data_IF_221366031788
#
_entry.id   IF_221366031788
#
_cell.length_a   1.000
_cell.length_b   1.000
_cell.length_c   1.000
_cell.angle_alpha   90.00
_cell.angle_beta   90.00
_cell.angle_gamma   90.00
#
_symmetry.space_group_name_H-M   'P 1'
#
loop_
_entity.id
_entity.type
_entity.pdbx_description
1 polymer ?
#
# COMPACT_ATOMS: atom_id res chain seq x y z
N UNK A 1 -9.91 -3.62 1.42
CA UNK A 1 -10.41 -2.40 2.27
C UNK A 1 -11.33 -1.36 1.17
N UNK A 2 -12.14 -0.90 1.63
CA UNK A 2 -13.43 -0.59 0.45
C UNK A 2 -14.25 0.54 1.12
N UNK A 3 -14.57 1.39 0.17
CA UNK A 3 -15.97 1.89 0.57
C UNK A 3 -17.02 2.48 -0.86
N UNK A 4 -18.41 3.09 -0.69
CA UNK A 4 -18.50 3.02 -1.77
C UNK A 4 -17.98 3.72 -3.29
N UNK A 5 -17.20 3.81 -3.27
CA UNK A 5 -16.71 4.77 -4.53
C UNK A 5 -15.46 3.73 -5.18
N UNK A 6 -14.62 3.22 -4.22
CA UNK A 6 -13.52 2.20 -4.62
C UNK A 6 -13.26 1.14 -3.92
N UNK A 7 -12.59 0.54 -3.74
CA UNK A 7 -12.00 -1.12 -3.42
C UNK A 7 -10.82 -1.02 -3.72
N UNK A 8 -9.65 -1.77 -2.78
CA UNK A 8 -8.53 -2.40 -3.00
C UNK A 8 -8.18 -3.58 -2.73
N UNK A 9 -7.68 -4.56 -3.65
CA UNK A 9 -7.67 -5.52 -3.32
C UNK A 9 -6.11 -5.94 -3.11
N UNK A 10 -5.60 -6.44 -2.18
CA UNK A 10 -3.76 -6.48 -2.34
C UNK A 10 -3.81 -7.93 -1.25
N UNK A 11 -2.83 -8.21 -1.46
CA UNK A 11 -2.53 -9.77 -0.75
C UNK A 11 -1.85 -9.66 0.42
N UNK A 12 -1.99 -9.84 1.71
CA UNK A 12 -1.17 -9.32 3.40
C UNK A 12 0.60 -9.68 3.54
N UNK A 13 0.61 -9.92 2.29
CA UNK A 13 2.20 -9.97 2.03
C UNK A 13 2.61 -8.79 1.18
N UNK A 14 1.82 -7.90 1.05
CA UNK A 14 2.02 -6.91 -0.23
C UNK A 14 1.69 -7.27 -1.61
N UNK A 15 1.97 -8.48 -2.18
CA UNK A 15 1.76 -9.01 -3.13
C UNK A 15 0.14 -8.18 -4.48
N UNK A 16 0.38 -7.90 -5.56
CA UNK A 16 -0.74 -7.73 -6.33
C UNK A 16 -0.95 -9.46 -7.33
N UNK A 17 -0.88 -10.28 -6.72
CA UNK A 17 -0.93 -11.69 -7.45
C UNK A 17 -1.67 -11.55 -8.27
N UNK A 18 -2.73 -11.01 -8.60
CA UNK A 18 -3.79 -12.00 -9.74
C UNK A 18 -4.30 -10.48 -9.98
N UNK A 19 -4.82 -10.73 -11.51
CA UNK A 19 -5.67 -10.03 -12.54
C UNK A 19 -6.72 -9.24 -11.95
N UNK A 20 -7.04 -9.35 -10.28
CA UNK A 20 -8.64 -8.93 -9.50
C UNK A 20 -7.51 -8.17 -8.75
N UNK A 21 -6.43 -8.36 -8.48
CA UNK A 21 -5.40 -7.25 -6.93
C UNK A 21 -5.56 -5.52 -7.79
N UNK A 22 -5.59 -5.09 -7.45
CA UNK A 22 -5.38 -3.08 -7.77
C UNK A 22 -6.30 -2.51 -6.77
N UNK A 23 -6.27 -1.05 -7.65
CA UNK A 23 -7.27 -0.40 -7.32
C UNK A 23 -8.41 -0.37 -8.18
N UNK A 24 -9.91 -0.67 -7.27
CA UNK A 24 -10.82 -0.79 -8.34
C UNK A 24 -12.17 0.43 -7.87
N UNK A 25 -12.79 1.11 -8.67
CA UNK A 25 -13.86 1.92 -8.80
C UNK A 25 -14.59 0.89 -9.34
N UNK A 26 -16.29 0.81 -9.02
CA UNK A 26 -17.41 -0.14 -9.30
C UNK A 26 -17.10 -0.67 -11.08
N UNK A 27 -17.25 -1.51 -11.59
CA UNK A 27 -16.97 -1.48 -13.40
C UNK A 27 -15.58 -1.52 -13.74
N UNK A 28 -14.54 -0.67 -13.23
CA UNK A 28 -13.36 -0.13 -13.54
C UNK A 28 -12.07 -0.50 -12.88
N UNK A 29 -11.08 -1.02 -13.73
CA UNK A 29 -9.95 -1.24 -12.53
C UNK A 29 -9.19 0.14 -12.75
N UNK A 30 -8.30 0.65 -12.48
CA UNK A 30 -7.72 2.06 -11.89
C UNK A 30 -6.32 1.67 -11.90
N UNK A 31 -6.04 0.76 -11.23
CA UNK A 31 -4.67 0.49 -11.04
C UNK A 31 -4.23 -0.72 -10.49
N UNK A 32 -2.89 -1.76 -11.39
CA UNK A 32 -2.76 -2.85 -11.11
C UNK A 32 -2.34 -3.51 -10.07
N UNK A 33 -1.12 -2.31 -9.72
CA UNK A 33 -0.37 -2.25 -8.39
C UNK A 33 0.20 -1.06 -8.06
N UNK A 34 0.22 -0.82 -6.85
CA UNK A 34 1.40 0.11 -6.51
C UNK A 34 2.46 -0.11 -5.24
N UNK A 35 3.92 0.01 -5.36
CA UNK A 35 5.01 -0.52 -4.22
C UNK A 35 5.71 1.03 -4.00
N UNK A 36 5.81 1.19 -2.82
CA UNK A 36 6.60 2.17 -1.69
C UNK A 36 8.14 1.75 -1.86
N UNK A 37 9.25 2.84 -2.00
CA UNK A 37 10.49 2.35 -2.02
C UNK A 37 10.71 3.31 -0.99
N UNK A 38 12.00 3.46 0.60
CA UNK A 38 11.73 3.69 0.86
C UNK A 38 13.59 3.85 1.44
N UNK A 39 14.09 4.50 0.99
CA UNK A 39 15.72 4.98 0.95
C UNK A 39 16.38 3.69 0.32
N UNK A 40 15.95 3.36 -0.90
CA UNK A 40 16.02 2.50 -2.31
C UNK A 40 15.77 1.08 -1.70
N UNK A 41 14.93 0.60 -0.93
CA UNK A 41 14.57 -0.47 -0.69
C UNK A 41 12.94 -0.46 -0.54
N UNK A 42 12.94 -1.31 -1.63
CA UNK A 42 11.28 -1.84 -1.75
C UNK A 42 10.36 -2.46 -0.78
N UNK A 43 9.63 -2.06 -0.28
CA UNK A 43 8.68 -2.15 0.82
C UNK A 43 7.90 -3.62 0.22
N UNK A 44 7.98 -5.23 0.85
CA UNK A 44 7.47 -6.03 0.37
C UNK A 44 7.77 -7.47 1.08
N UNK A 45 7.63 -8.33 0.92
CA UNK A 45 7.57 -9.51 2.15
C UNK A 45 8.98 -9.85 2.53
N UNK A 46 9.83 -9.53 2.13
CA UNK A 46 10.59 -9.67 2.91
C UNK A 46 11.62 -8.85 4.06
N UNK A 47 11.14 -7.86 3.83
CA UNK A 47 11.12 -6.71 4.92
C UNK A 47 10.05 -6.16 5.83
N UNK A 48 8.78 -7.05 5.44
CA UNK A 48 7.17 -7.22 6.21
C UNK A 48 7.52 -8.02 7.31
N UNK A 49 6.83 -7.41 8.43
CA UNK A 49 7.21 -8.24 9.76
C UNK A 49 5.73 -8.63 10.22
N UNK A 50 4.42 -7.76 10.36
CA UNK A 50 3.59 -7.90 10.51
C UNK A 50 2.18 -7.36 9.97
N UNK A 51 1.55 -7.97 9.80
CA UNK A 51 0.32 -7.26 9.47
C UNK A 51 -1.12 -7.03 10.31
N UNK A 52 -1.54 -5.96 10.80
CA UNK A 52 -2.89 -5.95 11.10
C UNK A 52 -4.13 -5.66 10.30
N UNK A 53 -5.13 -6.18 10.36
CA UNK A 53 -6.31 -6.31 9.43
C UNK A 53 -7.57 -6.15 10.27
N UNK A 54 -8.46 -5.52 9.91
CA UNK A 54 -9.58 -5.57 10.10
C UNK A 54 -10.37 -4.57 9.52
N UNK A 55 -10.99 -3.18 9.68
CA UNK A 55 -11.59 -2.53 9.41
C UNK A 55 -10.51 -0.84 8.11
N UNK A 56 -9.31 -1.87 9.17
CA UNK A 56 -8.39 -1.04 8.18
C UNK A 56 -7.12 -1.84 8.20
N UNK A 57 -6.18 -1.88 7.36
CA UNK A 57 -4.82 -2.65 7.06
C UNK A 57 -3.98 -2.03 7.61
N UNK A 58 -2.79 -2.55 8.21
CA UNK A 58 -1.26 -1.64 8.33
C UNK A 58 -0.59 -2.87 8.46
N UNK A 59 0.35 -2.80 7.43
CA UNK A 59 1.41 -3.36 6.87
C UNK A 59 2.66 -2.59 8.06
N UNK A 60 3.58 -3.76 8.76
CA UNK A 60 4.48 -2.93 9.60
C UNK A 60 5.77 -3.75 8.91
N UNK A 61 6.90 -2.59 8.53
CA UNK A 61 7.97 -3.08 7.62
C UNK A 61 9.14 -2.87 8.89
N UNK A 62 10.76 -3.30 8.46
CA UNK A 62 11.70 -2.73 8.83
C UNK A 62 12.86 -3.19 7.91
N UNK A 63 13.55 -1.56 7.48
CA UNK A 63 14.51 -1.31 6.99
C UNK A 63 15.48 -0.94 7.35
N UNK A 64 16.80 -1.34 7.60
CA UNK A 64 17.88 -1.51 8.22
C UNK A 64 17.08 -0.82 9.68
N UNK A 65 17.28 1.00 9.97
CA UNK A 65 17.12 1.07 11.66
C UNK A 65 16.06 2.08 10.69
N UNK A 66 15.23 1.80 10.16
CA UNK A 66 13.44 2.21 10.27
C UNK A 66 12.37 1.66 10.55
N UNK A 67 11.66 1.58 11.35
CA UNK A 67 10.31 1.03 11.43
C UNK A 67 9.22 2.02 10.78
N UNK A 68 8.90 1.10 9.59
CA UNK A 68 7.69 1.87 8.55
C UNK A 68 6.41 1.04 8.99
N UNK A 69 4.68 2.01 9.16
CA UNK A 69 3.94 1.67 9.20
C UNK A 69 3.04 2.26 7.87
N UNK A 70 2.83 0.89 6.87
CA UNK A 70 1.95 1.57 5.63
C UNK A 70 0.26 1.00 6.55
N UNK A 71 -0.49 2.08 6.74
CA UNK A 71 -1.55 2.68 6.96
C UNK A 71 -2.75 2.56 5.67
N UNK A 72 -3.61 1.35 5.06
CA UNK A 72 -4.27 1.68 4.15
C UNK A 72 -5.78 1.76 5.09
N UNK A 73 -6.68 2.92 4.10
CA UNK A 73 -8.07 2.73 4.55
C UNK A 73 -8.48 3.56 3.34
N UNK A 74 -10.23 3.28 3.80
CA UNK A 74 -10.96 3.57 2.77
C UNK A 74 -12.04 5.04 3.15
N UNK A 75 -11.76 6.04 3.81
CA UNK A 75 -12.38 7.03 4.21
C UNK A 75 -13.83 7.50 3.41
N UNK A 76 -14.64 7.28 4.04
CA UNK A 76 -15.88 7.65 3.24
C UNK A 76 -16.19 8.52 2.35
N UNK A 77 -15.96 9.93 2.80
CA UNK A 77 -15.57 10.76 1.88
C UNK A 77 -14.58 10.58 0.71
N UNK A 78 -13.93 10.29 0.54
CA UNK A 78 -12.62 9.85 -0.34
C UNK A 78 -13.21 9.07 -1.34
N UNK A 79 -13.65 9.69 -2.95
CA UNK A 79 -13.83 8.76 -3.80
C UNK A 79 -12.32 8.15 -4.30
N UNK A 80 -11.96 7.16 -3.40
CA UNK A 80 -10.66 6.38 -3.34
C UNK A 80 -10.43 5.59 -2.30
N UNK A 81 -9.13 5.00 -2.17
CA UNK A 81 -8.39 4.20 -1.08
C UNK A 81 -7.63 5.45 -0.71
N UNK A 82 -6.52 5.38 0.88
CA UNK A 82 -5.88 6.25 1.66
C UNK A 82 -4.76 5.57 1.44
N UNK A 83 -3.19 5.27 1.00
CA UNK A 83 -2.57 4.40 2.01
C UNK A 83 -1.54 5.73 2.43
N UNK A 84 -1.30 5.73 3.97
CA UNK A 84 0.12 6.74 4.57
C UNK A 84 1.17 5.83 5.28
N UNK A 85 2.07 6.34 4.83
CA UNK A 85 3.24 6.13 5.34
C UNK A 85 3.92 6.65 7.09
N UNK A 86 3.81 6.25 7.77
CA UNK A 86 4.50 6.60 9.39
C UNK A 86 5.99 5.60 9.40
N UNK A 87 7.00 6.57 9.76
CA UNK A 87 8.42 6.51 9.22
C UNK A 87 9.23 6.64 10.34
N UNK A 88 9.68 5.48 11.19
CA UNK A 88 10.70 6.22 12.69
C UNK A 88 11.58 5.82 12.60
N UNK A 89 13.05 6.48 12.46
CA UNK A 89 14.05 5.73 12.81
C UNK A 89 14.50 5.66 14.35
N UNK A 90 14.69 4.01 14.56
CA UNK A 90 14.85 3.42 16.01
C UNK A 90 16.19 4.34 16.45
N UNK A 91 17.04 5.19 15.53
CA UNK A 91 18.61 5.32 16.20
C UNK A 91 18.53 7.04 16.74
N UNK A 92 19.01 7.46 17.32
CA UNK A 92 19.10 8.95 17.80
C UNK A 92 19.91 9.77 16.36
N UNK A 93 20.74 9.21 15.72
CA UNK A 93 21.16 9.90 14.81
C UNK A 93 20.23 10.43 14.00
N UNK A 94 20.09 11.53 13.15
CA UNK A 94 19.35 12.05 12.60
C UNK A 94 19.50 11.43 11.30
N UNK A 95 18.70 10.54 10.23
CA UNK A 95 18.91 9.62 8.97
C UNK A 95 17.67 10.79 8.05
N UNK A 96 18.53 10.68 6.82
CA UNK A 96 17.57 11.55 5.55
C UNK A 96 16.56 10.10 5.25
N UNK A 97 15.81 10.55 4.77
CA UNK A 97 14.03 9.72 4.38
C UNK A 97 13.64 10.35 2.78
N UNK A 98 14.29 9.09 1.97
CA UNK A 98 13.30 9.22 0.45
C UNK A 98 12.72 8.25 0.28
N UNK A 99 11.45 8.67 0.13
CA UNK A 99 10.26 7.74 -0.02
C UNK A 99 9.77 8.02 -1.61
N UNK A 100 9.98 6.74 -2.52
CA UNK A 100 9.39 7.21 -3.69
C UNK A 100 7.84 6.02 -4.05
N UNK A 101 6.91 5.63 -4.70
CA UNK A 101 6.05 5.52 -5.10
C UNK A 101 6.23 4.74 -6.41
N UNK A 102 5.80 3.71 -6.60
CA UNK A 102 5.57 3.21 -8.15
C UNK A 102 4.38 2.74 -8.11
N UNK A 103 3.24 3.24 -9.15
CA UNK A 103 2.11 2.60 -9.41
C UNK A 103 2.10 1.88 -11.25
N UNK A 104 1.77 0.46 -11.16
CA UNK A 104 1.47 0.51 -11.93
C UNK A 104 0.27 0.82 -13.06
N UNK A 105 0.06 1.06 -13.67
CA UNK A 105 -1.62 2.22 -13.87
C UNK A 105 -2.14 1.59 -15.35
N UNK A 106 -2.96 0.66 -14.85
CA UNK A 106 -4.19 -0.05 -15.67
C UNK A 106 -5.57 0.50 -15.61
N UNK A 107 -5.96 1.30 -16.46
CA UNK A 107 -7.18 1.63 -17.09
C UNK A 107 -8.28 1.11 -17.23
N UNK A 108 -8.74 -0.19 -17.04
CA UNK A 108 -9.82 -0.82 -18.16
C UNK A 108 -11.21 -1.13 -17.41
N UNK A 109 -11.93 -0.82 -18.06
CA UNK A 109 -13.16 -1.44 -17.97
C UNK A 109 -13.25 -3.10 -17.00
N UNK A 110 -14.15 -4.00 -16.70
CA UNK A 110 -14.05 -4.84 -16.40
C UNK A 110 -15.35 -5.89 -17.30
N UNK A 111 -14.44 -6.20 -18.13
CA UNK A 111 -14.59 -6.99 -19.21
C UNK A 111 -15.63 -8.29 -18.32
N UNK A 112 -17.00 -8.64 -18.83
CA UNK A 112 -18.11 -9.81 -18.31
C UNK A 112 -17.38 -10.50 -18.76
#
# INVERSE_FOLDING_TARGET
>A
VSNLNAFIHRDLDTGFSTKWSGIWKPGHKLLDYYAYRVNGIWLDSDNLKAVDYGETITYYFETGSLHIEEKITAPKGLSGVKSSLKIENKLEEKKAVQVALEAGIDIREKST
#
